data_IF_061176673962
#
_entry.id   IF_061176673962
#
_cell.length_a   1.000
_cell.length_b   1.000
_cell.length_c   1.000
_cell.angle_alpha   90.00
_cell.angle_beta   90.00
_cell.angle_gamma   90.00
#
_symmetry.space_group_name_H-M   'P 1'
#
loop_
_entity.id
_entity.type
_entity.pdbx_description
1 polymer ?
#
# COMPACT_ATOMS: atom_id res chain seq x y z
N UNK A 1 13.38 -40.44 -42.97
CA UNK A 1 13.71 -38.99 -43.02
C UNK A 1 13.26 -37.86 -42.75
N UNK A 2 13.72 -37.34 -41.77
CA UNK A 2 13.51 -36.27 -40.56
C UNK A 2 12.27 -35.84 -40.13
N UNK A 3 12.37 -35.97 -38.95
CA UNK A 3 11.17 -35.90 -37.88
C UNK A 3 11.14 -34.71 -37.65
N UNK A 4 10.12 -33.62 -38.01
CA UNK A 4 10.34 -31.85 -37.80
C UNK A 4 10.00 -31.99 -36.32
N UNK A 5 11.33 -31.61 -35.36
CA UNK A 5 11.05 -31.32 -33.83
C UNK A 5 10.81 -29.79 -34.09
N UNK A 6 9.62 -29.67 -33.94
CA UNK A 6 8.96 -28.27 -33.58
C UNK A 6 9.21 -27.78 -32.15
N UNK A 7 10.64 -27.18 -32.11
CA UNK A 7 11.19 -26.40 -30.97
C UNK A 7 9.95 -25.83 -30.39
N UNK A 8 9.11 -25.89 -28.92
CA UNK A 8 8.18 -25.32 -28.43
C UNK A 8 9.38 -24.14 -27.56
N UNK A 9 9.21 -22.82 -28.26
CA UNK A 9 10.16 -21.87 -27.20
C UNK A 9 9.02 -21.40 -26.06
N UNK A 10 9.94 -21.86 -24.64
CA UNK A 10 9.41 -21.11 -23.37
C UNK A 10 9.71 -19.69 -23.79
N UNK A 11 8.52 -18.92 -23.29
CA UNK A 11 8.60 -17.75 -22.97
C UNK A 11 8.66 -17.73 -21.37
N UNK A 12 10.06 -17.76 -21.13
CA UNK A 12 9.47 -17.50 -19.67
C UNK A 12 9.10 -15.94 -19.24
N UNK A 13 7.88 -15.75 -19.28
CA UNK A 13 7.48 -14.44 -18.55
C UNK A 13 7.80 -13.98 -17.46
N UNK A 14 9.07 -13.25 -17.00
CA UNK A 14 9.36 -12.33 -15.68
C UNK A 14 8.09 -11.58 -15.33
N UNK A 15 7.24 -12.77 -14.58
CA UNK A 15 6.36 -11.67 -13.58
C UNK A 15 7.12 -10.83 -12.56
N UNK A 16 6.70 -9.52 -12.82
CA UNK A 16 7.33 -8.41 -11.68
C UNK A 16 6.88 -8.67 -10.36
N UNK A 17 7.52 -9.77 -9.52
CA UNK A 17 7.26 -9.56 -8.06
C UNK A 17 6.75 -8.46 -7.05
N UNK A 18 5.15 -8.05 -6.90
CA UNK A 18 4.87 -7.06 -6.15
C UNK A 18 5.70 -8.04 -4.32
N UNK A 19 6.31 -6.98 -3.65
CA UNK A 19 6.78 -7.38 -2.24
C UNK A 19 5.53 -6.76 -1.53
N UNK A 20 5.03 -6.88 -0.58
CA UNK A 20 4.23 -6.46 0.33
C UNK A 20 4.88 -6.83 2.03
N UNK A 21 5.22 -6.27 2.52
CA UNK A 21 6.10 -6.19 3.91
C UNK A 21 5.06 -6.02 5.09
N UNK A 22 4.20 -6.60 5.94
CA UNK A 22 3.41 -5.94 6.95
C UNK A 22 3.93 -6.73 8.48
N UNK A 23 4.03 -5.52 9.45
CA UNK A 23 3.86 -6.06 11.13
C UNK A 23 2.66 -5.55 11.23
N UNK A 24 1.63 -5.94 11.57
CA UNK A 24 0.70 -5.84 11.67
C UNK A 24 -0.02 -5.46 13.24
N UNK A 25 -0.83 -4.38 12.99
CA UNK A 25 -1.87 -4.36 14.44
C UNK A 25 -2.13 -5.10 15.48
N UNK A 26 -1.22 -5.64 16.10
CA UNK A 26 -1.62 -6.34 17.66
C UNK A 26 -3.21 -6.28 17.99
N UNK A 27 -4.06 -6.99 17.95
CA UNK A 27 -5.38 -7.07 18.78
C UNK A 27 -5.99 -6.51 19.81
N UNK A 28 -5.12 -6.34 20.53
CA UNK A 28 -5.22 -5.16 21.51
C UNK A 28 -6.01 -4.03 21.07
N UNK A 29 -5.35 -3.52 20.11
CA UNK A 29 -5.50 -2.32 19.63
C UNK A 29 -6.89 -2.09 18.81
N UNK A 30 -7.98 -1.78 19.38
CA UNK A 30 -9.33 -1.15 19.26
C UNK A 30 -9.39 -0.21 18.30
N UNK A 31 -8.75 0.32 17.27
CA UNK A 31 -9.35 1.54 16.60
C UNK A 31 -10.34 1.49 15.68
N UNK A 32 -11.34 2.73 15.99
CA UNK A 32 -12.53 2.85 15.69
C UNK A 32 -12.35 4.00 14.87
N UNK A 33 -11.48 5.52 14.92
CA UNK A 33 -11.28 5.84 14.63
C UNK A 33 -9.37 6.53 14.11
N UNK A 34 -9.03 7.31 13.39
CA UNK A 34 -7.47 7.98 13.42
C UNK A 34 -7.83 9.39 12.77
N UNK A 35 -6.36 10.14 12.73
CA UNK A 35 -5.60 10.77 12.32
C UNK A 35 -4.62 10.59 10.88
N UNK A 36 -5.01 10.99 10.04
CA UNK A 36 -4.06 10.73 8.92
C UNK A 36 -2.99 12.26 8.91
N UNK A 37 -2.08 11.70 9.38
CA UNK A 37 -0.78 13.23 9.01
C UNK A 37 -0.74 13.11 7.76
N UNK A 38 -0.71 14.40 7.01
CA UNK A 38 -0.35 14.93 6.13
C UNK A 38 1.39 14.58 5.49
N UNK A 39 1.87 13.95 4.68
CA UNK A 39 2.61 14.16 4.16
C UNK A 39 2.95 15.41 2.88
N UNK A 40 3.60 16.70 2.99
CA UNK A 40 3.43 17.08 1.93
C UNK A 40 4.04 16.54 0.46
N UNK A 41 5.07 16.09 1.26
CA UNK A 41 6.18 15.63 0.22
C UNK A 41 5.33 14.14 -0.82
N UNK A 42 4.12 13.90 -0.78
CA UNK A 42 3.59 13.40 -1.26
C UNK A 42 2.79 13.77 -2.54
N UNK A 43 2.91 13.98 -3.71
CA UNK A 43 2.61 14.22 -4.81
C UNK A 43 1.50 12.98 -5.64
N UNK A 44 1.00 11.74 -4.90
CA UNK A 44 0.63 11.16 -5.49
C UNK A 44 -1.28 11.63 -4.96
N UNK A 45 -2.06 12.34 -6.12
CA UNK A 45 -3.10 13.03 -5.71
C UNK A 45 -4.33 11.93 -4.96
N UNK A 46 -4.31 10.60 -5.61
CA UNK A 46 -5.62 9.85 -5.15
C UNK A 46 -5.13 8.91 -3.99
N UNK A 47 -3.76 9.14 -3.18
CA UNK A 47 -3.52 8.00 -2.27
C UNK A 47 -3.79 8.40 -0.87
N UNK A 48 -4.21 9.60 -0.55
CA UNK A 48 -4.99 9.64 0.95
C UNK A 48 -6.74 8.84 0.84
N UNK A 49 -7.47 9.38 -0.66
CA UNK A 49 -8.98 8.84 -0.62
C UNK A 49 -8.54 7.24 -0.59
N UNK A 50 -7.68 7.13 -1.43
CA UNK A 50 -7.65 5.05 -1.74
C UNK A 50 -7.27 4.61 -0.01
N UNK A 51 -6.69 5.37 0.59
CA UNK A 51 -6.07 5.11 2.02
C UNK A 51 -7.61 5.09 3.24
N UNK A 52 -8.28 6.45 2.80
CA UNK A 52 -9.17 6.79 3.84
C UNK A 52 -10.60 5.36 3.31
N UNK A 53 -10.62 5.20 1.85
CA UNK A 53 -11.43 4.13 1.32
C UNK A 53 -11.55 2.60 2.12
N UNK A 54 -10.06 2.45 1.97
CA UNK A 54 -9.64 0.89 2.81
C UNK A 54 -9.88 1.09 4.02
N UNK A 55 -9.33 1.94 4.76
CA UNK A 55 -10.04 2.45 6.38
C UNK A 55 -11.34 2.25 6.61
N UNK A 56 -12.26 3.00 6.07
CA UNK A 56 -13.61 2.89 5.68
C UNK A 56 -14.23 1.28 6.05
N UNK A 57 -13.40 0.30 5.09
CA UNK A 57 -13.67 -1.16 4.69
C UNK A 57 -13.55 -1.62 5.98
N UNK A 58 -12.39 -1.30 6.97
CA UNK A 58 -12.30 -2.13 8.12
C UNK A 58 -13.35 -1.37 9.16
N UNK A 59 -14.06 -0.59 8.98
CA UNK A 59 -15.04 -0.26 9.96
C UNK A 59 -14.07 1.08 10.88
N UNK A 60 -12.89 1.82 10.28
CA UNK A 60 -11.99 2.69 10.50
C UNK A 60 -12.05 4.08 10.00
N UNK A 61 -13.02 4.93 10.77
CA UNK A 61 -12.84 6.31 10.19
C UNK A 61 -11.97 7.14 10.21
N UNK A 62 -12.04 8.03 9.37
CA UNK A 62 -10.73 8.90 9.35
C UNK A 62 -9.97 10.10 8.88
N UNK A 63 -9.68 11.11 8.98
CA UNK A 63 -9.56 12.64 8.52
C UNK A 63 -8.25 12.65 8.60
N UNK A 64 -7.90 14.03 7.12
CA UNK A 64 -6.58 14.53 6.84
C UNK A 64 -6.26 15.40 7.56
N UNK A 65 -5.39 15.57 8.51
CA UNK A 65 -4.68 17.13 9.27
C UNK A 65 -3.52 17.01 8.57
N UNK A 66 -3.63 18.30 8.69
CA UNK A 66 -1.88 19.45 8.01
C UNK A 66 -1.66 18.67 9.26
N UNK A 67 0.26 18.59 9.12
CA UNK A 67 1.02 18.13 10.17
C UNK A 67 1.38 19.34 10.76
N UNK A 68 1.55 19.49 12.17
CA UNK A 68 1.02 17.91 13.68
C UNK A 68 -0.15 17.88 13.47
N UNK A 69 -1.04 16.24 13.87
CA UNK A 69 -1.83 16.29 13.80
C UNK A 69 -2.67 16.89 15.32
N UNK A 70 -3.70 16.61 15.80
CA UNK A 70 -4.23 17.19 16.88
C UNK A 70 -3.71 16.62 18.19
N UNK A 71 -3.99 17.42 19.02
CA UNK A 71 -2.80 16.24 20.65
C UNK A 71 -3.85 15.32 20.93
N UNK A 72 -5.34 15.57 20.67
CA UNK A 72 -6.18 14.65 21.39
C UNK A 72 -6.44 13.31 20.26
N UNK A 73 -5.71 13.47 19.05
CA UNK A 73 -5.74 12.01 18.50
C UNK A 73 -4.85 10.79 19.28
N UNK A 74 -5.76 9.91 19.02
CA UNK A 74 -5.29 8.44 19.93
C UNK A 74 -4.35 7.67 19.01
N UNK A 75 -5.00 7.97 18.15
CA UNK A 75 -4.29 7.00 16.68
C UNK A 75 -3.92 7.50 15.38
N UNK A 76 -2.41 7.85 15.10
CA UNK A 76 -1.77 8.59 13.74
C UNK A 76 -1.72 7.70 12.82
N UNK A 77 -1.84 7.91 12.20
CA UNK A 77 -1.64 7.12 10.65
C UNK A 77 -0.69 8.07 9.95
N UNK A 78 0.75 7.76 9.42
CA UNK A 78 1.41 8.66 8.91
C UNK A 78 1.65 7.87 7.29
N UNK A 79 2.28 8.18 6.40
CA UNK A 79 2.51 7.79 4.67
C UNK A 79 3.46 8.22 3.84
N UNK A 80 4.02 7.08 3.39
CA UNK A 80 4.70 7.99 1.87
C UNK A 80 3.89 6.99 0.67
N UNK A 81 4.17 7.58 -0.43
CA UNK A 81 3.86 7.51 -1.59
C UNK A 81 5.27 7.63 -2.58
N UNK A 82 5.87 6.92 -3.21
CA UNK A 82 6.52 7.01 -4.60
C UNK A 82 5.79 7.00 -5.76
N UNK A 83 5.90 7.70 -6.90
CA UNK A 83 5.81 7.22 -7.63
C UNK A 83 7.00 6.52 -8.89
N UNK A 84 6.70 5.90 -10.03
CA UNK A 84 7.79 5.77 -11.21
C UNK A 84 7.06 5.92 -12.51
N UNK A 85 7.89 6.26 -13.52
CA UNK A 85 7.05 6.14 -14.50
C UNK A 85 7.91 5.06 -15.63
N UNK A 86 7.22 4.37 -16.83
CA UNK A 86 8.01 4.34 -18.09
C UNK A 86 7.10 4.78 -18.88
N UNK A 87 5.70 4.87 -18.99
CA UNK A 87 4.45 5.24 -20.23
C UNK A 87 3.42 6.65 -19.65
N UNK A 88 3.34 5.88 -18.34
CA UNK A 88 2.33 6.83 -17.39
C UNK A 88 2.89 6.42 -16.14
N UNK A 89 2.46 7.69 -15.45
CA UNK A 89 3.07 7.40 -13.57
C UNK A 89 2.33 6.39 -13.19
N UNK A 90 2.84 5.47 -12.15
CA UNK A 90 2.40 4.56 -11.31
C UNK A 90 2.88 4.34 -9.77
N UNK A 91 2.13 3.91 -9.21
CA UNK A 91 2.99 3.42 -7.54
C UNK A 91 3.68 2.72 -7.99
N UNK A 92 4.89 2.91 -7.30
CA UNK A 92 5.91 1.76 -7.64
C UNK A 92 6.54 1.66 -5.86
N UNK A 93 6.28 2.59 -4.78
CA UNK A 93 6.12 2.41 -3.55
C UNK A 93 5.79 3.10 -2.36
N UNK A 94 4.93 2.65 -1.58
CA UNK A 94 4.07 3.04 -0.76
C UNK A 94 4.28 2.48 0.70
N UNK A 95 4.53 3.25 1.68
CA UNK A 95 4.40 2.67 3.22
C UNK A 95 3.33 3.53 3.95
N UNK A 96 2.88 2.72 4.96
CA UNK A 96 1.84 3.25 6.07
C UNK A 96 2.31 3.04 7.36
N UNK A 97 2.44 3.87 8.29
CA UNK A 97 2.73 3.42 9.96
C UNK A 97 1.84 3.83 11.07
N UNK A 98 1.56 3.27 11.49
CA UNK A 98 -0.15 3.30 13.19
C UNK A 98 0.64 3.72 14.36
N UNK A 99 0.01 4.70 14.54
CA UNK A 99 1.01 4.89 15.86
C UNK A 99 -0.15 4.81 16.97
N UNK A 100 0.42 5.17 18.42
CA UNK A 100 -0.67 5.16 19.48
C UNK A 100 0.10 5.87 20.31
N UNK A 101 -0.51 7.58 20.12
CA UNK A 101 0.88 8.09 21.19
C UNK A 101 1.36 8.55 20.03
N UNK A 102 2.96 8.08 20.74
CA UNK A 102 4.14 8.11 19.81
C UNK A 102 5.30 6.30 20.06
N UNK A 103 4.56 5.63 20.43
CA UNK A 103 4.42 3.97 19.95
C UNK A 103 4.21 3.43 18.65
N UNK A 104 4.81 3.31 17.64
CA UNK A 104 4.58 2.46 16.22
C UNK A 104 4.17 0.91 17.04
N UNK A 105 2.90 0.95 16.56
CA UNK A 105 1.83 -0.38 16.86
C UNK A 105 1.78 -1.31 15.39
N UNK A 106 1.90 -0.43 14.39
CA UNK A 106 1.85 -1.48 13.54
C UNK A 106 2.63 -0.58 11.93
N UNK A 107 2.93 -1.46 10.73
CA UNK A 107 3.74 -0.78 9.29
C UNK A 107 3.36 -1.38 8.64
N UNK A 108 3.05 -1.13 7.54
CA UNK A 108 3.17 -2.05 6.26
C UNK A 108 3.52 -1.33 5.00
N UNK A 109 3.89 -2.04 3.67
CA UNK A 109 4.86 -1.69 2.75
C UNK A 109 4.22 -2.14 1.80
N UNK A 110 4.17 -1.53 0.65
CA UNK A 110 4.10 -2.46 -0.76
C UNK A 110 5.24 -1.64 -1.61
N UNK A 111 5.92 -2.76 -2.20
CA UNK A 111 7.04 -2.29 -3.41
C UNK A 111 6.84 -3.40 -4.40
N UNK A 112 6.74 -2.58 -5.61
CA UNK A 112 6.60 -2.91 -6.67
C UNK A 112 8.35 -3.46 -7.31
N UNK A 113 8.63 -4.74 -7.31
CA UNK A 113 9.82 -4.90 -7.70
C UNK A 113 10.05 -5.58 -9.30
N UNK A 114 11.47 -4.53 -9.50
CA UNK A 114 11.46 -4.20 -10.82
C UNK A 114 10.39 -3.74 -11.58
N UNK A 115 10.07 -2.43 -11.20
CA UNK A 115 9.28 -1.38 -12.10
C UNK A 115 8.03 -2.27 -12.53
N UNK A 116 7.44 -3.42 -12.36
CA UNK A 116 6.29 -4.46 -12.90
C UNK A 116 6.73 -4.79 -13.97
N UNK A 117 7.54 -4.61 -14.41
CA UNK A 117 8.12 -4.68 -16.05
C UNK A 117 7.00 -4.65 -16.83
N UNK A 118 6.61 -5.81 -17.94
CA UNK A 118 5.25 -5.77 -18.84
C UNK A 118 3.58 -6.32 -18.17
N UNK A 119 4.13 -6.30 -16.76
CA UNK A 119 2.65 -5.99 -15.63
C UNK A 119 1.62 -5.39 -15.87
N UNK A 120 0.73 -5.37 -16.71
CA UNK A 120 -0.51 -4.41 -16.42
C UNK A 120 -0.91 -4.13 -15.45
N UNK A 121 -0.51 -4.72 -13.97
CA UNK A 121 -1.14 -4.59 -13.06
C UNK A 121 -0.69 -3.32 -11.93
N UNK A 122 0.59 -3.00 -12.77
CA UNK A 122 1.17 -1.43 -12.33
C UNK A 122 0.41 -0.43 -12.69
N UNK A 123 -0.67 0.20 -13.37
CA UNK A 123 -1.53 0.61 -13.66
C UNK A 123 -3.00 0.57 -12.79
N UNK A 124 -2.96 -0.32 -12.03
CA UNK A 124 -4.07 -0.66 -11.39
C UNK A 124 -4.07 0.55 -10.46
N UNK A 125 -5.38 0.98 -9.82
CA UNK A 125 -5.48 2.35 -8.49
C UNK A 125 -4.75 2.47 -7.21
N UNK A 126 -4.33 3.17 -6.91
CA UNK A 126 -4.03 3.36 -5.25
C UNK A 126 -4.48 2.34 -4.54
N UNK A 127 -5.85 2.29 -4.37
CA UNK A 127 -6.95 1.18 -4.16
C UNK A 127 -6.68 0.18 -4.35
N UNK A 128 -7.00 -0.23 -5.03
CA UNK A 128 -6.37 -1.82 -5.71
C UNK A 128 -4.56 -2.16 -5.42
N UNK A 129 -3.82 -1.44 -5.70
CA UNK A 129 -2.48 -1.88 -4.69
C UNK A 129 -1.91 -2.08 -3.03
N UNK A 130 -2.55 -1.33 -2.61
CA UNK A 130 -2.66 -0.86 -1.17
C UNK A 130 -3.74 -1.91 -0.55
N UNK A 131 -4.85 -2.33 -0.87
CA UNK A 131 -5.95 -3.27 -0.51
C UNK A 131 -5.10 -4.36 0.20
N UNK A 132 -4.17 -5.16 -0.46
CA UNK A 132 -3.42 -6.09 0.46
C UNK A 132 -2.58 -6.01 1.73
N UNK A 133 -2.43 -4.77 1.53
CA UNK A 133 -1.01 -3.72 2.35
C UNK A 133 -2.35 -3.49 3.86
N UNK A 134 -3.21 -2.73 3.63
CA UNK A 134 -3.61 -2.30 4.19
C UNK A 134 -4.96 -3.47 5.26
N UNK A 135 -5.68 -4.60 4.40
CA UNK A 135 -5.90 -5.86 4.76
C UNK A 135 -5.06 -6.56 5.62
N UNK A 136 -3.96 -6.65 5.66
CA UNK A 136 -2.95 -7.32 6.40
C UNK A 136 -2.48 -6.49 7.38
N UNK A 137 -2.58 -5.23 7.53
CA UNK A 137 -2.12 -4.32 9.05
C UNK A 137 -3.21 -3.99 9.67
N UNK A 138 -4.50 -3.85 9.66
CA UNK A 138 -5.27 -3.46 10.36
C UNK A 138 -6.34 -4.70 10.42
N UNK A 139 -6.16 -5.67 9.16
CA UNK A 139 -7.65 -7.00 9.20
C UNK A 139 -7.34 -8.21 10.49
N UNK A 140 -8.14 -7.93 11.30
CA UNK A 140 -7.83 -9.31 12.24
C UNK A 140 -6.89 -10.18 11.28
N UNK A 141 -6.05 -10.45 11.72
CA UNK A 141 -5.43 -11.90 11.84
C UNK A 141 -6.53 -13.06 12.27
N UNK A 142 -7.39 -13.55 11.33
CA UNK A 142 -8.02 -15.18 12.14
C UNK A 142 -7.30 -15.62 12.33
#
# INVERSE_FOLDING_TARGET
>A
MLSRALTAGLLMALAGCTNVKVDPVASQYTISQLCIEENPNVVVGDFVDGLQTLLRQHHIESRLYAAPVPGNCEYRLTYTAIRSWDFSAYLSDASVRLYKGDQSIGFAQYTLAGGGGFDLSKYKTVEEKMAPVINQLVGQAK
#
